data_IF_824811675157
#
_entry.id   IF_824811675157
#
_cell.length_a   1.000
_cell.length_b   1.000
_cell.length_c   1.000
_cell.angle_alpha   90.00
_cell.angle_beta   90.00
_cell.angle_gamma   90.00
#
_symmetry.space_group_name_H-M   'P 1'
#
loop_
_entity.id
_entity.type
_entity.pdbx_description
1 polymer ?
#
# COMPACT_ATOMS: atom_id res chain seq x y z
N UNK A 1 36.74 -53.01 -67.72
CA UNK A 1 36.99 -51.50 -68.04
C UNK A 1 35.85 -50.80 -67.83
N UNK A 2 35.80 -50.27 -66.27
CA UNK A 2 36.29 -49.39 -65.56
C UNK A 2 35.31 -48.36 -65.52
N UNK A 3 35.02 -47.85 -65.05
CA UNK A 3 34.53 -46.00 -64.41
C UNK A 3 33.39 -45.40 -64.84
N UNK A 4 32.53 -44.75 -63.92
CA UNK A 4 32.70 -43.92 -62.56
C UNK A 4 31.23 -43.33 -61.97
N UNK A 5 31.74 -43.33 -60.73
CA UNK A 5 31.18 -42.53 -59.63
C UNK A 5 29.49 -42.31 -60.05
N UNK A 6 29.07 -41.95 -58.79
CA UNK A 6 27.86 -41.53 -58.37
C UNK A 6 28.06 -40.21 -57.40
N UNK A 7 28.27 -38.91 -57.98
CA UNK A 7 28.18 -37.94 -57.44
C UNK A 7 27.12 -36.77 -56.66
N UNK A 8 27.12 -37.07 -55.16
CA UNK A 8 25.62 -36.82 -55.16
C UNK A 8 26.51 -35.50 -54.18
N UNK A 9 26.02 -34.32 -54.93
CA UNK A 9 26.38 -32.88 -54.69
C UNK A 9 25.99 -32.40 -53.51
N UNK A 10 25.98 -32.96 -52.07
CA UNK A 10 25.57 -32.21 -51.04
C UNK A 10 26.10 -30.66 -50.77
N UNK A 11 24.92 -29.82 -50.83
CA UNK A 11 25.33 -28.11 -50.47
C UNK A 11 25.30 -28.08 -48.55
N UNK A 12 26.37 -28.07 -48.41
CA UNK A 12 26.52 -28.43 -47.30
C UNK A 12 25.99 -26.01 -46.67
N UNK A 13 24.82 -26.10 -46.21
CA UNK A 13 24.47 -24.70 -45.31
C UNK A 13 25.21 -24.26 -44.73
N UNK A 14 26.24 -24.12 -44.31
CA UNK A 14 27.13 -23.72 -43.20
C UNK A 14 26.43 -22.59 -42.07
N UNK A 15 25.96 -23.69 -41.00
CA UNK A 15 24.91 -22.82 -40.34
C UNK A 15 25.81 -21.83 -38.93
N UNK A 16 25.86 -20.60 -40.06
CA UNK A 16 26.73 -19.35 -38.91
C UNK A 16 26.31 -19.78 -37.69
N UNK A 17 26.61 -19.81 -36.79
CA UNK A 17 26.79 -20.16 -35.28
C UNK A 17 26.55 -19.03 -34.25
N UNK A 18 27.69 -18.26 -35.15
CA UNK A 18 27.62 -16.38 -34.52
C UNK A 18 26.89 -16.09 -35.02
N UNK A 19 25.70 -15.97 -35.57
CA UNK A 19 24.43 -15.17 -35.89
C UNK A 19 23.83 -15.42 -34.76
N UNK A 20 22.96 -16.72 -34.69
CA UNK A 20 22.36 -17.13 -33.62
C UNK A 20 22.94 -16.96 -32.25
N UNK A 21 23.94 -16.99 -31.54
CA UNK A 21 24.79 -15.86 -30.57
C UNK A 21 24.31 -14.23 -30.50
N UNK A 22 24.42 -13.80 -31.56
CA UNK A 22 24.19 -12.63 -31.91
C UNK A 22 22.54 -11.67 -31.65
N UNK A 23 21.67 -12.77 -31.93
CA UNK A 23 20.33 -12.64 -32.16
C UNK A 23 19.56 -12.83 -30.68
N UNK A 24 20.56 -13.52 -29.79
CA UNK A 24 19.50 -14.39 -28.52
C UNK A 24 20.60 -13.28 -27.82
N UNK A 25 21.82 -12.72 -27.61
CA UNK A 25 22.19 -11.58 -26.96
C UNK A 25 21.60 -10.37 -27.25
N UNK A 26 21.22 -9.69 -28.41
CA UNK A 26 20.37 -8.75 -28.50
C UNK A 26 19.06 -8.94 -27.52
N UNK A 27 18.32 -9.49 -28.04
CA UNK A 27 17.12 -10.34 -27.41
C UNK A 27 16.73 -9.72 -25.64
N UNK A 28 17.95 -10.71 -25.22
CA UNK A 28 18.37 -10.47 -23.57
C UNK A 28 18.89 -8.77 -23.29
N UNK A 29 19.19 -7.90 -24.05
CA UNK A 29 19.39 -6.67 -23.77
C UNK A 29 18.37 -5.99 -23.62
N UNK A 30 17.39 -6.50 -25.06
CA UNK A 30 16.11 -5.48 -25.00
C UNK A 30 14.93 -5.91 -23.37
N UNK A 31 14.98 -7.09 -22.99
CA UNK A 31 14.43 -7.86 -22.38
C UNK A 31 14.93 -7.37 -20.73
N UNK A 32 16.65 -6.65 -20.43
CA UNK A 32 16.86 -6.35 -19.43
C UNK A 32 16.50 -4.79 -19.39
N UNK A 33 16.70 -4.12 -20.75
CA UNK A 33 16.18 -2.39 -20.72
C UNK A 33 14.84 -2.26 -20.00
N UNK A 34 14.08 -3.22 -20.69
CA UNK A 34 12.46 -3.09 -20.42
C UNK A 34 12.23 -3.00 -19.05
N UNK A 35 12.89 -3.75 -18.18
CA UNK A 35 12.82 -3.89 -16.73
C UNK A 35 13.24 -2.28 -15.69
N UNK A 36 13.75 -1.75 -16.36
CA UNK A 36 14.17 -0.29 -15.43
C UNK A 36 13.25 0.75 -15.92
N UNK A 37 11.67 0.40 -15.88
CA UNK A 37 11.08 1.18 -16.00
C UNK A 37 10.90 1.43 -14.07
N UNK A 38 10.78 2.82 -13.55
CA UNK A 38 10.62 2.97 -12.66
C UNK A 38 9.37 2.97 -12.46
N UNK A 39 8.16 2.44 -11.87
CA UNK A 39 7.52 2.02 -11.52
C UNK A 39 6.94 3.60 -10.38
N UNK A 40 6.35 4.04 -11.09
CA UNK A 40 5.77 5.48 -10.63
C UNK A 40 4.76 5.16 -9.41
N UNK A 41 5.25 5.24 -8.18
CA UNK A 41 4.29 5.22 -7.31
C UNK A 41 3.15 5.44 -7.04
N UNK A 42 1.97 5.23 -6.66
CA UNK A 42 0.86 5.96 -7.27
C UNK A 42 0.79 6.98 -5.17
N UNK A 43 0.55 8.21 -5.88
CA UNK A 43 0.27 9.34 -4.66
C UNK A 43 -0.68 9.62 -4.15
N UNK A 44 -1.19 9.75 -2.86
CA UNK A 44 -2.61 10.18 -2.39
C UNK A 44 -2.13 11.54 -2.06
N UNK A 45 -3.00 12.71 -2.45
CA UNK A 45 -2.68 14.26 -2.05
C UNK A 45 -4.11 14.56 -0.60
N UNK A 46 -3.19 14.44 0.05
CA UNK A 46 -4.42 14.19 1.90
C UNK A 46 -4.32 15.64 1.82
N UNK A 47 -4.05 16.59 1.16
CA UNK A 47 -4.16 18.01 1.32
C UNK A 47 -3.28 19.22 1.22
N UNK A 48 -3.54 20.45 1.16
CA UNK A 48 -2.13 21.71 1.27
C UNK A 48 -1.22 21.86 2.64
N UNK A 49 -0.27 21.61 2.82
CA UNK A 49 0.21 22.15 3.98
C UNK A 49 2.21 21.72 4.36
N UNK A 50 2.35 22.48 3.81
CA UNK A 50 4.28 22.64 4.00
C UNK A 50 4.13 22.87 5.72
N UNK A 51 5.36 22.21 6.08
CA UNK A 51 5.84 21.81 7.40
C UNK A 51 5.87 23.67 8.03
N UNK A 52 4.77 23.30 9.05
CA UNK A 52 5.53 24.60 10.07
C UNK A 52 6.06 24.15 11.02
N UNK A 53 6.62 25.80 11.53
CA UNK A 53 7.26 25.53 12.69
C UNK A 53 6.47 25.16 13.47
N UNK A 54 7.22 24.05 14.64
CA UNK A 54 6.07 23.43 16.14
C UNK A 54 7.04 24.42 17.16
N UNK A 55 6.59 23.84 18.12
CA UNK A 55 7.00 24.73 19.64
C UNK A 55 7.45 23.32 20.36
N UNK A 56 7.57 21.75 20.34
CA UNK A 56 7.79 20.94 20.57
C UNK A 56 8.68 19.83 19.85
N UNK A 57 9.88 18.72 19.98
CA UNK A 57 10.37 17.96 19.34
C UNK A 57 9.56 16.69 19.01
N UNK A 58 9.43 16.81 17.94
CA UNK A 58 8.93 15.69 17.10
C UNK A 58 9.94 14.43 16.64
N UNK A 59 10.17 13.13 17.44
CA UNK A 59 11.11 12.36 17.11
C UNK A 59 9.76 11.42 16.46
N UNK A 60 10.76 10.71 15.26
CA UNK A 60 9.66 9.51 14.20
C UNK A 60 11.02 8.03 14.82
N UNK A 61 10.14 7.43 15.83
CA UNK A 61 10.70 5.95 16.25
C UNK A 61 10.20 5.06 15.52
N UNK A 62 9.01 5.07 14.53
CA UNK A 62 8.66 3.88 13.90
C UNK A 62 9.63 3.25 13.23
N UNK A 63 9.38 1.96 13.22
CA UNK A 63 10.34 0.86 12.23
C UNK A 63 9.66 1.15 10.93
N UNK A 64 11.02 0.72 10.19
CA UNK A 64 11.21 1.43 8.66
C UNK A 64 10.24 0.57 7.81
N UNK A 65 9.75 -0.69 8.06
CA UNK A 65 8.92 -1.27 7.05
C UNK A 65 7.52 -0.43 7.69
N UNK A 66 7.46 0.23 8.26
CA UNK A 66 6.18 1.56 8.11
C UNK A 66 6.51 2.19 7.53
N UNK A 67 6.93 2.65 7.29
CA UNK A 67 7.57 3.65 6.06
C UNK A 67 7.55 3.22 4.53
N UNK A 68 7.41 2.02 4.45
CA UNK A 68 7.35 1.51 2.96
C UNK A 68 6.42 0.88 2.77
N UNK A 69 5.96 0.78 1.70
CA UNK A 69 4.49 0.50 0.87
C UNK A 69 4.48 -0.99 0.72
N UNK A 70 4.14 -1.60 1.20
CA UNK A 70 3.70 -3.29 1.24
C UNK A 70 2.39 -3.74 0.64
N UNK A 71 2.15 -4.81 -0.13
CA UNK A 71 0.89 -5.56 -0.42
C UNK A 71 1.37 -6.66 0.95
N UNK A 72 0.43 -6.46 1.78
CA UNK A 72 0.23 -7.67 2.93
C UNK A 72 -0.06 -8.72 2.55
N UNK A 73 -0.90 -9.63 1.65
CA UNK A 73 -0.54 -10.65 1.12
C UNK A 73 -1.21 -10.71 -0.18
N UNK A 74 -0.65 -11.76 -1.32
CA UNK A 74 -1.22 -11.83 -2.36
C UNK A 74 -1.84 -13.10 -2.10
N UNK A 75 -2.22 -14.07 -0.93
CA UNK A 75 -3.11 -15.33 -0.66
C UNK A 75 -4.47 -14.80 -0.46
N UNK A 76 -5.34 -15.48 -1.29
CA UNK A 76 -6.68 -14.94 -1.54
C UNK A 76 -7.39 -15.43 -0.21
N UNK A 77 -6.99 -16.56 0.78
CA UNK A 77 -7.40 -16.95 2.05
C UNK A 77 -6.96 -16.60 3.09
N UNK A 78 -6.23 -15.62 3.12
CA UNK A 78 -5.49 -14.82 4.08
C UNK A 78 -5.96 -13.84 4.25
N UNK A 79 -6.11 -13.44 6.23
CA UNK A 79 -7.05 -12.54 6.53
C UNK A 79 -6.51 -10.83 5.81
N UNK A 80 -4.75 -10.77 5.53
CA UNK A 80 -4.54 -9.78 5.07
C UNK A 80 -4.53 -9.30 3.05
N UNK A 81 -5.02 -10.16 3.15
CA UNK A 81 -5.70 -10.35 1.33
C UNK A 81 -6.30 -8.91 1.20
N UNK A 82 -5.75 -8.61 -0.02
CA UNK A 82 -6.23 -6.85 -0.65
C UNK A 82 -6.45 -5.76 0.12
N UNK A 83 -5.06 -5.97 1.56
CA UNK A 83 -4.66 -5.16 2.42
C UNK A 83 -3.27 -4.28 1.92
N UNK A 84 -3.37 -3.20 1.72
CA UNK A 84 -1.99 -2.35 1.58
C UNK A 84 -1.36 -1.22 2.29
N UNK A 85 -0.37 -1.54 2.71
CA UNK A 85 0.03 -0.51 3.76
C UNK A 85 0.70 0.63 2.51
N UNK A 86 0.23 1.83 3.24
CA UNK A 86 1.00 2.95 2.26
C UNK A 86 2.22 3.56 3.10
N UNK A 87 3.32 3.43 2.12
CA UNK A 87 4.67 4.40 2.29
C UNK A 87 4.42 5.55 2.09
N UNK A 88 5.26 6.38 3.19
CA UNK A 88 5.46 7.79 3.35
C UNK A 88 5.57 8.61 2.21
N UNK A 89 6.20 8.21 0.82
CA UNK A 89 6.77 8.67 -0.72
C UNK A 89 4.84 8.03 -0.88
N UNK A 90 3.78 7.52 -0.64
CA UNK A 90 2.54 7.42 -1.24
C UNK A 90 1.53 8.74 -0.58
N UNK A 91 1.93 9.37 0.57
CA UNK A 91 0.96 10.66 0.94
C UNK A 91 1.97 11.70 0.96
N UNK A 92 1.12 12.53 0.23
CA UNK A 92 1.55 13.74 0.23
C UNK A 92 0.48 15.08 0.80
N UNK A 93 1.02 15.92 1.84
CA UNK A 93 2.19 15.59 2.48
C UNK A 93 2.31 14.69 3.59
N UNK A 94 3.26 14.59 4.27
CA UNK A 94 3.80 13.47 4.69
C UNK A 94 2.52 12.94 5.95
N UNK A 95 2.56 12.24 6.79
CA UNK A 95 1.66 11.99 7.64
C UNK A 95 2.22 13.15 8.66
N UNK A 96 3.74 12.86 9.09
CA UNK A 96 4.61 13.42 10.41
C UNK A 96 4.05 14.89 10.13
N UNK A 97 4.17 15.11 8.62
CA UNK A 97 4.07 16.95 8.57
C UNK A 97 2.20 17.21 9.39
N UNK A 98 1.52 16.68 8.54
CA UNK A 98 -0.16 16.68 9.41
C UNK A 98 0.35 16.20 10.85
N UNK A 99 0.73 15.47 10.84
CA UNK A 99 0.42 14.92 12.52
C UNK A 99 1.41 16.49 13.42
N UNK A 100 2.50 16.63 13.45
CA UNK A 100 2.78 18.29 13.37
C UNK A 100 2.72 19.51 13.54
N UNK A 101 1.76 19.30 12.36
CA UNK A 101 0.55 20.61 12.17
C UNK A 101 -0.64 20.67 12.59
N UNK A 102 -0.91 19.73 13.18
CA UNK A 102 -2.50 19.84 14.03
C UNK A 102 -1.65 19.96 15.06
N UNK A 103 -0.63 19.49 15.76
CA UNK A 103 -0.31 18.75 17.01
C UNK A 103 -0.14 20.57 17.61
N UNK A 104 0.40 21.36 16.52
CA UNK A 104 1.07 22.78 17.11
C UNK A 104 -0.18 23.71 17.27
N UNK A 105 -1.38 23.55 15.71
CA UNK A 105 -2.50 24.44 16.03
C UNK A 105 -3.48 23.88 17.28
N UNK A 106 -3.70 22.89 17.74
CA UNK A 106 -5.02 22.73 18.52
C UNK A 106 -4.12 22.53 20.12
N UNK A 107 -2.61 22.58 20.05
CA UNK A 107 -1.85 21.97 21.60
C UNK A 107 -0.59 22.74 21.75
N UNK A 108 -0.07 23.30 20.40
CA UNK A 108 1.18 24.30 20.78
C UNK A 108 1.58 24.75 22.50
N UNK A 109 0.76 25.61 22.44
CA UNK A 109 1.21 26.05 24.18
C UNK A 109 1.14 24.84 25.31
N UNK A 110 0.47 23.93 25.39
CA UNK A 110 0.64 22.75 26.13
C UNK A 110 1.61 21.78 26.02
N UNK A 111 1.98 21.87 24.10
CA UNK A 111 3.23 20.91 23.69
C UNK A 111 4.37 21.70 24.10
N UNK A 112 4.65 22.71 24.61
CA UNK A 112 6.11 23.69 23.92
C UNK A 112 7.09 23.56 24.83
N UNK A 113 8.24 22.59 24.29
CA UNK A 113 9.23 22.16 25.16
C UNK A 113 9.44 20.44 25.44
N UNK A 114 7.80 19.62 24.85
CA UNK A 114 7.74 18.61 25.17
C UNK A 114 8.84 17.72 23.94
N UNK A 115 8.88 16.43 24.19
CA UNK A 115 8.51 15.59 23.23
C UNK A 115 8.21 14.78 22.98
N UNK A 116 7.66 14.75 21.94
CA UNK A 116 6.35 13.63 20.99
C UNK A 116 7.36 12.50 20.23
N UNK A 117 7.61 10.84 20.84
CA UNK A 117 7.77 10.47 20.28
C UNK A 117 6.84 9.95 19.59
N UNK A 118 6.58 9.48 17.71
CA UNK A 118 6.03 8.31 17.30
C UNK A 118 6.85 6.87 16.70
N UNK A 119 5.98 6.43 17.53
CA UNK A 119 6.09 4.98 17.70
C UNK A 119 5.34 4.09 16.54
N UNK A 120 4.62 4.30 16.43
CA UNK A 120 3.41 3.55 15.07
C UNK A 120 2.65 4.79 14.56
N UNK A 121 2.78 4.79 13.20
CA UNK A 121 1.88 5.84 12.36
C UNK A 121 2.01 4.90 11.21
N UNK A 122 1.24 3.78 11.15
CA UNK A 122 0.56 2.83 9.62
C UNK A 122 -0.59 3.54 9.46
N UNK A 123 -0.57 3.40 8.05
CA UNK A 123 -2.24 3.52 7.32
C UNK A 123 -2.00 2.73 5.80
N UNK A 124 -3.42 1.49 6.30
CA UNK A 124 -4.04 0.33 5.65
C UNK A 124 -4.69 1.18 4.87
N UNK A 125 -4.78 0.98 3.12
CA UNK A 125 -6.11 0.83 2.52
C UNK A 125 -6.51 -0.82 2.20
N UNK A 126 -7.65 -1.15 3.12
CA UNK A 126 -8.21 -2.34 2.91
C UNK A 126 -9.14 -2.30 1.64
N UNK A 127 -9.25 -2.79 0.57
CA UNK A 127 -10.01 -3.35 -0.51
C UNK A 127 -10.50 -4.74 -0.61
N UNK A 128 -10.26 -5.41 0.59
CA UNK A 128 -10.46 -7.39 0.57
C UNK A 128 -11.70 -7.38 0.43
N UNK A 129 -12.63 -6.84 0.00
CA UNK A 129 -14.08 -7.33 0.04
C UNK A 129 -14.18 -6.99 -1.39
N UNK A 130 -13.56 -6.24 -2.25
CA UNK A 130 -13.50 -5.49 -3.40
C UNK A 130 -12.98 -7.07 -4.04
N UNK A 131 -11.64 -7.05 -3.78
CA UNK A 131 -11.41 -8.75 -4.64
C UNK A 131 -11.36 -9.66 -4.21
N UNK A 132 -12.02 -10.03 -3.49
CA UNK A 132 -12.92 -10.86 -3.20
C UNK A 132 -14.09 -11.72 -3.87
N UNK A 133 -15.16 -10.44 -3.90
CA UNK A 133 -16.05 -10.74 -4.73
C UNK A 133 -16.13 -10.76 -5.68
N UNK A 134 -14.85 -10.27 -6.63
CA UNK A 134 -14.73 -10.57 -7.85
C UNK A 134 -14.43 -11.69 -8.17
N UNK A 135 -13.87 -12.74 -7.10
CA UNK A 135 -13.41 -14.22 -7.65
C UNK A 135 -15.02 -14.65 -7.01
N UNK A 136 -15.69 -14.68 -6.27
CA UNK A 136 -17.39 -15.11 -5.84
C UNK A 136 -17.88 -14.94 -7.07
N UNK A 137 -17.83 -14.07 -8.03
CA UNK A 137 -18.72 -14.63 -9.20
C UNK A 137 -18.24 -15.20 -10.35
N UNK A 138 -17.20 -15.72 -10.11
CA UNK A 138 -16.31 -16.49 -11.72
C UNK A 138 -16.00 -17.85 -11.02
N UNK A 139 -15.94 -18.73 -10.02
CA UNK A 139 -15.22 -19.60 -9.35
C UNK A 139 -16.13 -20.28 -8.28
N UNK A 140 -16.93 -20.94 -8.43
CA UNK A 140 -18.02 -21.48 -6.87
C UNK A 140 -17.56 -22.40 -6.04
N UNK A 141 -16.29 -22.87 -6.27
CA UNK A 141 -15.33 -23.40 -5.37
C UNK A 141 -14.95 -22.36 -4.48
N UNK A 142 -14.11 -20.90 -5.06
CA UNK A 142 -13.70 -20.17 -4.19
C UNK A 142 -14.66 -19.54 -3.46
N UNK A 143 -15.78 -18.98 -4.40
CA UNK A 143 -17.35 -18.54 -3.46
C UNK A 143 -17.32 -18.97 -2.19
N UNK A 144 -17.46 -20.22 -2.43
CA UNK A 144 -17.92 -20.60 -0.31
C UNK A 144 -16.92 -20.39 0.44
N UNK A 145 -15.52 -20.71 0.03
CA UNK A 145 -14.00 -20.23 0.81
C UNK A 145 -13.86 -18.77 1.23
N UNK A 146 -14.46 -18.05 0.14
CA UNK A 146 -13.87 -16.13 0.31
C UNK A 146 -15.37 -16.06 1.25
N UNK A 147 -16.92 -16.40 1.36
CA UNK A 147 -17.57 -16.14 2.09
C UNK A 147 -17.37 -16.42 3.49
N UNK A 148 -17.02 -17.70 3.80
CA UNK A 148 -16.55 -18.07 5.30
C UNK A 148 -15.75 -17.26 5.90
N UNK A 149 -14.44 -16.51 5.40
CA UNK A 149 -13.46 -16.04 5.44
C UNK A 149 -14.17 -14.23 5.63
N UNK A 150 -14.81 -14.39 5.17
CA UNK A 150 -15.32 -12.66 5.36
C UNK A 150 -16.70 -12.98 6.68
N UNK A 151 -17.26 -14.07 7.04
CA UNK A 151 -18.07 -14.20 7.67
C UNK A 151 -17.90 -13.97 9.38
N UNK A 152 -15.94 -15.01 9.06
CA UNK A 152 -15.83 -15.24 10.48
C UNK A 152 -14.73 -14.32 11.05
N UNK A 153 -14.66 -12.93 9.94
CA UNK A 153 -13.70 -11.98 10.61
C UNK A 153 -12.45 -12.12 10.77
N UNK A 154 -11.24 -11.30 10.08
CA UNK A 154 -9.99 -11.20 10.23
C UNK A 154 -9.80 -9.81 11.08
N UNK A 155 -9.03 -9.21 11.81
CA UNK A 155 -8.56 -8.07 12.46
C UNK A 155 -7.87 -7.26 11.45
N UNK A 156 -7.92 -7.61 10.35
CA UNK A 156 -7.11 -7.01 9.49
C UNK A 156 -8.94 -6.46 8.27
N UNK A 157 -9.30 -7.22 8.27
CA UNK A 157 -10.50 -7.99 7.40
C UNK A 157 -11.93 -7.16 7.26
N UNK A 158 -12.19 -6.63 8.71
CA UNK A 158 -13.06 -6.70 9.10
C UNK A 158 -14.38 -7.52 8.67
N UNK A 159 -14.76 -8.46 9.64
CA UNK A 159 -15.72 -9.04 9.68
C UNK A 159 -17.02 -8.10 9.58
N UNK A 160 -17.87 -9.11 8.57
CA UNK A 160 -19.28 -8.20 8.25
C UNK A 160 -20.19 -7.58 9.82
N UNK A 161 -19.88 -8.23 10.40
CA UNK A 161 -20.40 -7.65 12.06
C UNK A 161 -19.92 -6.20 11.92
N UNK A 162 -18.72 -5.66 11.90
CA UNK A 162 -18.01 -4.37 11.92
C UNK A 162 -18.12 -3.79 10.49
N UNK A 163 -18.54 -4.00 9.46
CA UNK A 163 -18.54 -3.12 8.30
C UNK A 163 -19.47 -4.22 7.08
N UNK A 164 -21.01 -4.12 7.36
CA UNK A 164 -22.09 -5.19 6.93
C UNK A 164 -22.21 -5.28 5.14
N UNK A 165 -22.00 -4.08 5.00
CA UNK A 165 -21.81 -3.45 3.28
C UNK A 165 -20.73 -3.77 3.16
N UNK A 166 -19.45 -4.60 3.40
CA UNK A 166 -18.18 -5.15 2.61
C UNK A 166 -17.44 -3.49 2.04
N UNK A 167 -17.74 -2.48 2.64
CA UNK A 167 -17.23 -1.12 2.23
C UNK A 167 -15.98 -1.39 2.26
N UNK A 168 -15.13 -0.30 1.28
CA UNK A 168 -13.41 -0.46 1.02
C UNK A 168 -13.49 0.90 2.31
N UNK A 169 -11.98 0.11 3.77
CA UNK A 169 -11.83 0.87 4.82
C UNK A 169 -10.65 1.36 4.40
N UNK A 170 -10.12 2.16 5.15
CA UNK A 170 -8.96 2.89 5.27
C UNK A 170 -8.86 2.66 6.44
N UNK A 171 -7.63 2.08 7.22
CA UNK A 171 -6.77 1.71 8.92
C UNK A 171 -5.77 2.84 9.09
N UNK A 172 -6.03 3.52 10.44
CA UNK A 172 -4.82 3.82 10.98
C UNK A 172 -4.61 3.60 12.30
N UNK A 173 -3.45 2.64 12.31
CA UNK A 173 -3.14 2.71 13.64
C UNK A 173 -1.94 3.52 13.93
N UNK A 174 -1.98 4.82 15.23
CA UNK A 174 -1.19 5.68 15.52
C UNK A 174 -0.91 4.91 17.25
N UNK A 175 0.33 5.18 17.47
CA UNK A 175 1.13 5.28 18.83
C UNK A 175 2.16 6.19 18.68
N UNK A 176 1.67 7.09 19.88
CA UNK A 176 2.26 8.45 20.08
C UNK A 176 3.01 8.00 21.85
N UNK A 177 4.34 8.88 22.47
CA UNK A 177 4.56 8.56 23.81
C UNK A 177 4.65 10.46 23.66
N UNK A 178 3.62 11.18 24.45
CA UNK A 178 3.79 12.36 24.94
C UNK A 178 4.42 12.28 26.30
N UNK A 179 5.36 12.76 26.55
CA UNK A 179 5.40 13.42 28.54
C UNK A 179 5.51 11.95 28.87
N UNK A 180 6.36 10.62 28.25
CA UNK A 180 6.50 9.47 29.08
C UNK A 180 5.24 8.82 28.95
N UNK A 181 3.83 9.28 28.45
CA UNK A 181 2.39 9.16 28.55
C UNK A 181 2.22 8.11 27.20
N UNK A 182 1.99 7.10 27.20
CA UNK A 182 2.03 6.00 25.76
C UNK A 182 0.23 6.37 25.68
N UNK A 183 0.35 6.52 24.00
CA UNK A 183 -1.33 6.91 23.44
C UNK A 183 -1.32 5.92 22.51
N UNK A 184 -2.39 4.83 22.87
CA UNK A 184 -2.12 4.11 21.29
C UNK A 184 -4.09 4.42 20.92
N UNK A 185 -3.94 4.48 19.80
CA UNK A 185 -5.00 5.02 19.21
C UNK A 185 -5.11 3.70 17.71
N UNK A 186 -6.64 3.35 17.28
CA UNK A 186 -6.78 2.40 15.79
C UNK A 186 -8.02 3.11 15.33
N UNK A 187 -7.59 3.92 14.09
CA UNK A 187 -9.33 4.43 13.43
C UNK A 187 -9.36 3.44 12.49
N UNK A 188 -10.88 3.21 12.35
CA UNK A 188 -11.14 2.61 11.04
C UNK A 188 -12.43 3.17 10.38
N UNK A 189 -11.89 4.10 9.61
CA UNK A 189 -13.03 4.44 8.46
C UNK A 189 -13.44 3.54 7.52
N UNK A 190 -14.88 3.72 7.69
CA UNK A 190 -15.42 2.82 6.70
C UNK A 190 -16.59 3.54 6.56
N UNK A 191 -16.13 3.91 4.86
CA UNK A 191 -17.31 5.12 3.93
C UNK A 191 -18.44 4.52 3.32
N UNK A 192 -20.02 4.80 3.49
CA UNK A 192 -20.53 4.83 3.02
C UNK A 192 -21.09 5.44 1.60
N UNK A 193 -20.26 6.25 1.10
CA UNK A 193 -20.10 7.61 -0.05
C UNK A 193 -19.88 7.32 -1.66
N UNK A 194 -20.15 6.98 -2.33
CA UNK A 194 -19.29 6.78 -4.02
C UNK A 194 -19.75 5.16 -4.60
N UNK A 195 -19.60 4.63 -5.40
CA UNK A 195 -19.57 4.08 -6.49
C UNK A 195 -18.65 3.30 -6.39
N UNK A 196 -19.00 2.04 -5.99
CA UNK A 196 -17.59 0.76 -5.20
C UNK A 196 -16.37 0.71 -6.90
N UNK A 197 -16.76 1.44 -7.80
CA UNK A 197 -15.96 1.21 -8.97
C UNK A 197 -14.80 2.67 -8.91
N UNK A 198 -14.87 3.24 -8.12
CA UNK A 198 -13.78 4.52 -8.67
C UNK A 198 -12.76 4.40 -7.78
N UNK A 199 -12.07 3.51 -8.35
CA UNK A 199 -10.19 3.14 -8.52
C UNK A 199 -9.78 4.82 -8.24
N UNK A 200 -10.57 6.10 -8.74
CA UNK A 200 -10.26 7.31 -8.89
C UNK A 200 -9.43 7.42 -7.51
N UNK A 201 -7.96 8.42 -7.95
CA UNK A 201 -7.25 8.72 -7.30
C UNK A 201 -7.78 10.00 -6.32
N UNK A 202 -8.32 10.67 -6.41
CA UNK A 202 -8.99 11.79 -5.42
C UNK A 202 -9.69 11.29 -4.59
N UNK A 203 -10.78 9.87 -4.96
CA UNK A 203 -11.59 9.62 -4.02
C UNK A 203 -11.19 8.74 -2.99
N UNK A 204 -9.80 8.36 -3.35
CA UNK A 204 -9.12 7.10 -2.04
C UNK A 204 -7.95 8.03 -1.90
N UNK A 205 -7.44 9.15 -2.18
CA UNK A 205 -6.94 10.65 -1.19
C UNK A 205 -7.84 11.09 -0.35
N UNK A 206 -9.03 11.46 -0.62
CA UNK A 206 -10.05 12.14 0.70
C UNK A 206 -10.12 10.87 1.28
N UNK A 207 -10.25 9.65 1.02
CA UNK A 207 -10.10 8.98 2.26
C UNK A 207 -9.42 8.78 3.06
N UNK A 208 -8.39 8.60 2.68
CA UNK A 208 -6.47 8.58 3.31
C UNK A 208 -6.69 9.79 4.38
N UNK A 209 -7.26 10.78 3.92
CA UNK A 209 -6.80 12.00 4.10
C UNK A 209 -7.98 12.44 5.57
N UNK A 210 -9.22 11.71 5.35
CA UNK A 210 -10.31 11.56 6.89
C UNK A 210 -10.19 10.81 7.76
N UNK A 211 -9.55 9.76 7.34
CA UNK A 211 -8.69 8.64 8.24
C UNK A 211 -7.80 9.20 9.12
N UNK A 212 -6.56 9.59 8.43
CA UNK A 212 -5.50 10.20 9.46
C UNK A 212 -6.34 11.35 10.17
N UNK A 213 -6.92 12.43 9.47
CA UNK A 213 -7.50 13.19 10.19
C UNK A 213 -7.79 12.88 11.34
N UNK A 214 -8.72 12.10 11.54
CA UNK A 214 -10.13 11.51 12.81
C UNK A 214 -9.03 10.97 13.83
N UNK A 215 -7.93 9.67 13.31
CA UNK A 215 -6.95 9.45 14.49
C UNK A 215 -6.12 10.46 14.91
N UNK A 216 -5.57 11.66 14.37
CA UNK A 216 -5.17 12.61 14.74
C UNK A 216 -5.81 13.73 16.02
N UNK A 217 -7.15 14.00 15.50
CA UNK A 217 -8.02 14.27 16.11
C UNK A 217 -8.35 13.65 17.55
N UNK A 218 -8.65 12.51 17.36
CA UNK A 218 -8.76 11.27 18.55
C UNK A 218 -7.23 11.37 19.45
N UNK A 219 -6.43 11.41 18.95
CA UNK A 219 -4.98 11.40 20.18
C UNK A 219 -5.26 13.28 20.37
N UNK A 220 -5.57 14.07 19.50
CA UNK A 220 -5.20 15.83 20.55
C UNK A 220 -6.99 15.57 21.65
N UNK A 221 -7.46 14.92 21.64
CA UNK A 221 -8.55 15.14 22.46
C UNK A 221 -8.11 14.41 24.05
N UNK A 222 -7.69 13.61 23.64
CA UNK A 222 -6.48 12.56 24.93
C UNK A 222 -5.52 13.01 25.29
N UNK A 223 -4.51 14.10 24.47
CA UNK A 223 -3.47 14.78 25.45
C UNK A 223 -4.60 16.08 25.78
N UNK A 224 -5.63 16.87 25.23
CA UNK A 224 -6.29 17.69 25.79
C UNK A 224 -6.87 17.41 27.12
N UNK A 225 -7.11 16.51 27.39
CA UNK A 225 -8.07 16.12 28.49
C UNK A 225 -6.87 15.26 29.88
#
# INVERSE_FOLDING_TARGET
MANADVGVMQIQLGENRNMKNSIILTFLVVIFASCFGCATSKTYNIGVGEARKYSFELIDKRDDKQKQAEIMSLSITNCWYGIYRLGDNQITPSRLTVLSNKLEENLGSKLSGKEIVVKRFEVYNNVQSAMRGSFSSNFATYGFLCAAIIENGCEGGYALKGNPDNLPAVIVNLELIVDKKVIKDKIVQIEPQGKFTSTDDEVVSERVKRAINSAIDKVIKVIAN
#
